data_IF_634233149791
#
_entry.id   IF_634233149791
#
_cell.length_a   1.000
_cell.length_b   1.000
_cell.length_c   1.000
_cell.angle_alpha   90.00
_cell.angle_beta   90.00
_cell.angle_gamma   90.00
#
_symmetry.space_group_name_H-M   'P 1'
#
loop_
_entity.id
_entity.type
_entity.pdbx_description
1 polymer ?
#
# COMPACT_ATOMS: atom_id res chain seq x y z
N UNK A 1 -13.95 -0.24 23.94
CA UNK A 1 -13.64 -1.68 23.58
C UNK A 1 -13.67 -2.01 22.37
N UNK A 2 -15.04 -2.26 21.77
CA UNK A 2 -14.95 -2.49 20.71
C UNK A 2 -14.50 -1.50 18.81
N UNK A 3 -14.29 -0.40 19.18
CA UNK A 3 -13.66 0.73 18.65
C UNK A 3 -12.34 0.81 18.72
N UNK A 4 -11.55 0.66 19.31
CA UNK A 4 -10.41 0.44 19.72
C UNK A 4 -9.45 -0.59 18.89
N UNK A 5 -10.19 -1.91 19.33
CA UNK A 5 -10.01 -2.96 18.19
C UNK A 5 -10.53 -2.71 16.89
N UNK A 6 -11.40 -2.21 16.44
CA UNK A 6 -11.73 -2.03 15.18
C UNK A 6 -10.34 -1.09 14.43
N UNK A 7 -10.04 -0.16 14.99
CA UNK A 7 -8.99 0.66 14.74
C UNK A 7 -7.54 -0.02 14.58
N UNK A 8 -7.34 -0.77 15.87
CA UNK A 8 -6.27 -1.93 15.44
C UNK A 8 -6.11 -3.16 14.72
N UNK A 9 -7.20 -3.13 14.42
CA UNK A 9 -7.77 -4.73 13.34
C UNK A 9 -7.45 -3.83 12.04
N UNK A 10 -7.54 -2.38 11.53
CA UNK A 10 -7.53 -1.43 10.29
C UNK A 10 -6.15 -1.30 10.43
N UNK A 11 -5.46 -1.10 11.38
CA UNK A 11 -3.59 -0.55 11.66
C UNK A 11 -3.38 -1.88 11.13
N UNK A 12 -3.35 -2.55 11.53
CA UNK A 12 -2.95 -4.64 10.90
C UNK A 12 -3.03 -4.85 9.77
N UNK A 13 -4.12 -4.91 9.00
CA UNK A 13 -4.44 -5.12 7.68
C UNK A 13 -3.39 -4.14 7.23
N UNK A 14 -3.21 -2.89 6.95
CA UNK A 14 -2.64 -1.62 6.11
C UNK A 14 -1.55 -2.34 6.35
N UNK A 15 -0.56 -2.74 7.16
CA UNK A 15 0.67 -3.23 7.35
C UNK A 15 1.11 -4.70 6.90
N UNK A 16 0.04 -5.34 7.07
CA UNK A 16 0.01 -6.54 6.77
C UNK A 16 0.05 -6.83 4.87
N UNK A 17 -0.85 -5.89 4.22
CA UNK A 17 -0.65 -5.40 2.82
C UNK A 17 0.96 -4.85 2.69
N UNK A 18 0.77 -4.13 3.25
CA UNK A 18 2.45 -3.65 2.71
C UNK A 18 3.62 -4.38 2.37
N UNK A 19 3.24 -4.91 3.68
CA UNK A 19 4.79 -6.22 3.85
C UNK A 19 4.16 -7.29 2.77
N UNK A 20 3.31 -7.45 2.45
CA UNK A 20 3.16 -8.54 1.45
C UNK A 20 3.50 -8.14 -0.40
N UNK A 21 2.92 -6.75 -0.17
CA UNK A 21 3.39 -6.19 -1.69
C UNK A 21 4.48 -5.50 -1.50
N UNK A 22 5.57 -5.11 -0.97
CA UNK A 22 6.88 -4.63 -1.09
C UNK A 22 8.04 -5.51 -0.90
N UNK A 23 7.38 -7.08 -0.73
CA UNK A 23 8.58 -7.83 -0.19
C UNK A 23 9.72 -8.09 -0.92
N UNK A 24 10.62 -7.78 -0.48
CA UNK A 24 12.39 -7.50 -0.79
C UNK A 24 12.91 -5.95 -1.16
N UNK A 25 11.50 -5.07 -0.93
CA UNK A 25 12.39 -3.36 -0.98
C UNK A 25 12.25 -3.13 0.40
N UNK A 26 13.30 -3.24 1.15
CA UNK A 26 13.68 -2.11 2.37
C UNK A 26 13.57 -1.01 2.20
N UNK A 27 13.78 -0.36 1.50
CA UNK A 27 13.24 0.73 2.19
C UNK A 27 12.17 0.91 1.60
N UNK A 28 10.73 0.57 0.87
CA UNK A 28 9.46 0.78 1.34
C UNK A 28 8.84 0.45 2.19
N UNK A 29 9.60 -0.94 2.34
CA UNK A 29 8.61 -1.70 3.83
C UNK A 29 9.03 -0.92 5.02
N UNK A 30 10.19 0.09 5.18
CA UNK A 30 10.62 0.67 6.19
C UNK A 30 9.75 2.21 6.30
N UNK A 31 9.78 2.55 5.02
CA UNK A 31 9.07 3.90 4.62
C UNK A 31 7.50 4.10 4.57
N UNK A 32 7.14 3.01 4.09
CA UNK A 32 5.55 2.54 3.97
C UNK A 32 5.19 2.41 6.01
N UNK A 33 6.10 1.92 6.68
CA UNK A 33 5.53 1.50 7.72
C UNK A 33 5.52 2.49 8.69
N UNK A 34 6.25 3.32 8.58
CA UNK A 34 6.89 5.19 9.06
C UNK A 34 5.24 5.70 8.92
N UNK A 35 4.74 5.84 7.94
CA UNK A 35 3.42 7.04 7.11
C UNK A 35 2.37 6.28 7.61
N UNK A 36 2.32 4.90 7.65
CA UNK A 36 1.18 4.77 8.48
C UNK A 36 1.10 4.97 9.59
N UNK A 37 1.96 4.35 10.76
CA UNK A 37 1.90 4.89 12.16
C UNK A 37 1.53 6.28 12.53
N UNK A 38 2.51 7.23 10.98
CA UNK A 38 2.20 8.68 11.86
C UNK A 38 0.45 8.69 11.48
N UNK A 39 0.08 8.54 10.16
CA UNK A 39 -1.57 8.39 9.50
C UNK A 39 -2.09 7.79 11.02
N UNK A 40 -2.36 6.82 11.78
CA UNK A 40 -3.22 5.78 12.61
C UNK A 40 -2.79 7.18 13.88
N UNK A 41 -1.49 7.90 14.34
CA UNK A 41 -1.75 8.64 15.38
C UNK A 41 -2.09 9.81 15.00
N UNK A 42 -2.22 10.67 14.09
CA UNK A 42 -3.07 11.47 13.52
C UNK A 42 -3.94 11.92 13.62
N UNK A 43 -5.03 10.39 13.73
CA UNK A 43 -6.55 10.06 13.95
C UNK A 43 -6.97 9.83 15.60
N UNK A 44 -5.53 9.58 16.36
CA UNK A 44 -5.57 8.71 17.40
C UNK A 44 -7.07 9.52 18.50
N UNK A 45 -7.28 10.59 18.65
CA UNK A 45 -7.64 11.90 19.19
C UNK A 45 -9.17 11.60 18.91
N UNK A 46 -9.59 10.63 17.48
CA UNK A 46 -10.96 10.92 17.18
C UNK A 46 -12.09 10.14 18.08
N UNK A 47 -12.96 10.71 18.47
CA UNK A 47 -14.37 9.97 19.27
C UNK A 47 -14.39 8.89 18.58
N UNK A 48 -14.48 7.32 19.36
CA UNK A 48 -15.13 6.45 18.99
C UNK A 48 -16.58 7.07 17.82
N UNK A 49 -16.99 5.90 17.13
CA UNK A 49 -18.28 6.41 16.24
C UNK A 49 -18.60 7.52 15.58
N UNK A 50 -17.71 8.37 16.06
CA UNK A 50 -18.07 10.17 14.93
C UNK A 50 -17.59 9.28 13.47
N UNK A 51 -18.48 10.92 12.52
CA UNK A 51 -18.18 10.50 11.59
C UNK A 51 -16.65 10.62 10.69
N UNK A 52 -15.94 11.25 11.31
CA UNK A 52 -14.69 10.95 11.27
C UNK A 52 -13.67 10.19 11.29
N UNK A 53 -14.15 9.25 12.52
CA UNK A 53 -13.63 7.97 13.09
C UNK A 53 -13.88 6.78 12.08
N UNK A 54 -15.22 6.55 11.71
CA UNK A 54 -16.04 6.05 11.00
C UNK A 54 -15.06 6.05 9.24
N UNK A 55 -15.23 7.61 8.61
CA UNK A 55 -14.11 7.39 7.35
C UNK A 55 -12.51 7.35 7.38
N UNK A 56 -12.53 7.31 8.51
CA UNK A 56 -10.87 6.84 8.84
C UNK A 56 -10.73 5.39 8.76
N UNK A 57 -11.57 4.99 9.10
CA UNK A 57 -11.39 3.76 9.26
C UNK A 57 -11.93 3.15 8.09
N UNK A 58 -12.91 3.64 6.81
CA UNK A 58 -13.30 3.47 5.45
C UNK A 58 -12.23 3.56 4.47
N UNK A 59 -11.20 4.67 4.87
CA UNK A 59 -10.24 4.76 3.89
C UNK A 59 -8.94 4.08 4.31
N UNK A 60 -9.11 3.75 5.68
CA UNK A 60 -7.34 2.05 6.06
C UNK A 60 -7.88 1.27 5.29
N UNK A 61 -9.42 0.47 5.54
CA UNK A 61 -9.90 -0.62 4.42
C UNK A 61 -9.55 -0.44 2.87
N UNK A 62 -9.97 0.66 2.25
CA UNK A 62 -9.42 0.95 0.88
C UNK A 62 -8.30 1.00 0.91
N UNK A 63 -7.14 1.42 1.96
CA UNK A 63 -5.85 1.97 1.38
C UNK A 63 -5.56 0.04 1.67
N UNK A 64 -5.70 -0.61 2.55
CA UNK A 64 -5.25 -2.04 2.63
C UNK A 64 -5.46 -2.55 1.09
N UNK A 65 -6.61 -2.68 0.60
CA UNK A 65 -7.21 -3.51 -0.51
C UNK A 65 -6.34 -2.95 -1.81
N UNK A 66 -6.17 -1.37 -1.42
CA UNK A 66 -5.23 -0.77 -2.87
C UNK A 66 -4.08 -1.58 -2.52
N UNK A 67 -3.35 -1.02 -1.82
CA UNK A 67 -2.06 -1.79 -1.99
C UNK A 67 -1.99 -3.41 -1.82
N UNK A 68 -2.48 -3.76 -1.68
CA UNK A 68 -2.74 -5.68 -1.96
C UNK A 68 -2.88 -6.09 -3.10
N UNK A 69 -3.88 -5.28 -3.91
CA UNK A 69 -4.15 -5.64 -5.25
C UNK A 69 -4.21 -4.75 -6.46
N UNK A 70 -3.75 -3.39 -5.74
CA UNK A 70 -3.55 -2.37 -7.06
C UNK A 70 -2.32 -1.98 -7.57
N UNK A 71 -1.55 -2.58 -5.84
CA UNK A 71 0.36 -2.30 -6.42
C UNK A 71 1.26 -3.13 -6.70
N UNK A 72 1.68 -3.42 -7.84
CA UNK A 72 2.31 -4.61 -8.37
C UNK A 72 3.75 -4.34 -8.89
N UNK A 73 4.88 -4.92 -7.64
CA UNK A 73 6.24 -4.20 -7.41
C UNK A 73 7.15 -5.21 -8.98
N UNK A 74 7.59 -4.53 -9.62
CA UNK A 74 8.58 -5.50 -10.69
C UNK A 74 9.99 -5.65 -9.67
N UNK A 75 10.42 -7.38 -10.09
CA UNK A 75 11.57 -7.77 -9.37
C UNK A 75 12.70 -7.53 -10.54
N UNK A 76 13.37 -7.02 -10.09
CA UNK A 76 14.91 -7.54 -10.94
C UNK A 76 15.62 -8.65 -10.98
N UNK A 77 15.42 -8.84 -12.61
CA UNK A 77 15.61 -10.18 -12.97
C UNK A 77 17.46 -10.40 -12.99
N UNK A 78 18.16 -11.77 -13.07
CA UNK A 78 19.43 -12.03 -12.94
C UNK A 78 19.96 -11.31 -14.11
N UNK A 79 19.17 -11.13 -15.40
CA UNK A 79 19.51 -10.10 -16.22
C UNK A 79 19.63 -8.56 -16.46
N UNK A 80 19.37 -7.92 -15.28
CA UNK A 80 19.38 -6.76 -14.90
C UNK A 80 18.33 -5.97 -15.55
N UNK A 81 17.04 -6.51 -16.30
CA UNK A 81 15.81 -6.09 -16.57
C UNK A 81 14.54 -6.35 -15.20
N UNK A 82 13.93 -5.32 -15.47
CA UNK A 82 12.65 -5.61 -14.18
C UNK A 82 11.90 -6.26 -15.01
N UNK A 83 11.15 -7.18 -14.26
CA UNK A 83 9.93 -8.70 -14.62
C UNK A 83 8.98 -8.28 -13.86
N UNK A 84 7.71 -8.23 -14.30
CA UNK A 84 6.62 -8.20 -13.47
C UNK A 84 5.84 -9.60 -13.58
N UNK A 85 5.28 -10.30 -12.56
CA UNK A 85 4.47 -11.22 -12.73
C UNK A 85 2.69 -10.77 -12.26
N UNK A 86 1.71 -10.51 -12.97
CA UNK A 86 0.80 -10.41 -12.98
C UNK A 86 0.17 -11.96 -12.44
N UNK A 87 -0.45 -11.40 -11.17
CA UNK A 87 -1.61 -12.31 -11.08
C UNK A 87 -2.92 -12.53 -11.23
N UNK A 88 -3.13 -13.39 -11.54
CA UNK A 88 -4.82 -13.79 -11.85
C UNK A 88 -5.74 -12.44 -11.76
N UNK A 89 -5.74 -12.06 -10.40
CA UNK A 89 -6.28 -10.88 -10.28
C UNK A 89 -6.05 -9.82 -11.34
N UNK A 90 -5.06 -9.33 -11.29
CA UNK A 90 -4.41 -8.05 -12.77
C UNK A 90 -5.15 -8.90 -14.09
N UNK A 91 -5.37 -9.82 -14.59
CA UNK A 91 -6.09 -10.56 -15.52
C UNK A 91 -6.90 -9.25 -16.32
N UNK A 92 -6.44 -8.61 -17.50
CA UNK A 92 -7.25 -8.22 -18.45
C UNK A 92 -6.94 -6.03 -17.67
N UNK A 93 -5.83 -6.14 -16.98
CA UNK A 93 -5.15 -4.76 -16.42
C UNK A 93 -4.22 -4.83 -17.35
N UNK A 94 -3.79 -2.98 -18.29
CA UNK A 94 -3.10 -2.93 -19.00
C UNK A 94 -1.77 -2.12 -18.12
N UNK A 95 -0.87 -2.48 -19.09
CA UNK A 95 0.55 -2.24 -18.26
C UNK A 95 1.23 -1.05 -19.28
N UNK A 96 1.06 0.20 -18.64
CA UNK A 96 1.73 1.14 -19.35
C UNK A 96 3.36 0.97 -19.26
N UNK A 97 4.06 0.78 -19.87
CA UNK A 97 5.54 1.19 -20.29
C UNK A 97 5.64 2.66 -20.68
N UNK A 98 6.43 3.29 -20.00
CA UNK A 98 6.84 4.79 -20.67
C UNK A 98 7.99 4.51 -21.50
N UNK A 99 7.73 5.34 -22.71
CA UNK A 99 8.75 4.97 -23.61
C UNK A 99 10.42 5.64 -23.12
N UNK A 100 11.09 5.41 -23.98
CA UNK A 100 12.77 5.53 -23.24
C UNK A 100 13.12 7.24 -23.41
N UNK A 101 12.28 7.96 -24.21
CA UNK A 101 12.02 9.13 -24.84
C UNK A 101 11.62 9.71 -23.29
N UNK A 102 10.76 9.71 -22.23
CA UNK A 102 10.22 10.20 -20.96
C UNK A 102 11.29 9.76 -20.24
N UNK A 103 11.87 8.30 -20.36
CA UNK A 103 12.77 8.35 -19.09
C UNK A 103 14.25 9.36 -19.48
N UNK A 104 14.66 9.73 -20.35
CA UNK A 104 15.99 10.52 -20.75
C UNK A 104 15.64 11.46 -20.17
N UNK A 105 14.64 12.37 -20.11
CA UNK A 105 14.33 13.48 -19.77
C UNK A 105 14.23 13.82 -17.92
N UNK A 106 14.33 12.55 -17.54
CA UNK A 106 13.95 12.38 -15.82
C UNK A 106 15.08 12.40 -15.21
N UNK A 107 16.83 12.43 -15.73
CA UNK A 107 17.94 12.45 -15.44
C UNK A 107 18.26 14.35 -15.16
#
# INVERSE_FOLDING_TARGET
MAAAAEGLAAYRAVLRAARRTFSGDQLMLTESAVEIRRRFEDHRGLAPGSEDAVRALSEAREAADFIANMIVQAKRSPSGSFVVKPEKAHAGATLEIPSEEILSTLK
#
